data_IF_928071774690
#
_entry.id   IF_928071774690
#
_cell.length_a   1.000
_cell.length_b   1.000
_cell.length_c   1.000
_cell.angle_alpha   90.00
_cell.angle_beta   90.00
_cell.angle_gamma   90.00
#
_symmetry.space_group_name_H-M   'P 1'
#
loop_
_entity.id
_entity.type
_entity.pdbx_description
1 polymer ?
#
# COMPACT_ATOMS: atom_id res chain seq x y z
N UNK A 1 -7.85 29.10 -14.07
CA UNK A 1 -7.89 27.98 -13.74
C UNK A 1 -6.47 27.63 -13.64
N UNK A 2 -5.50 27.35 -12.44
CA UNK A 2 -4.55 26.79 -12.38
C UNK A 2 -4.39 25.11 -12.98
N UNK A 3 -3.76 25.00 -14.20
CA UNK A 3 -2.90 24.40 -14.83
C UNK A 3 -2.43 22.35 -13.51
N UNK A 4 -3.02 21.48 -13.52
CA UNK A 4 -2.02 20.05 -13.05
C UNK A 4 -0.96 20.12 -13.45
N UNK A 5 -0.06 20.14 -12.34
CA UNK A 5 1.67 20.28 -13.42
C UNK A 5 1.92 18.82 -12.82
N UNK A 6 2.55 17.71 -13.06
CA UNK A 6 2.79 16.46 -12.69
C UNK A 6 4.09 16.22 -13.53
N UNK A 7 5.49 16.32 -12.02
CA UNK A 7 6.67 15.97 -11.82
C UNK A 7 7.06 14.75 -11.76
N UNK A 8 7.57 14.02 -12.46
CA UNK A 8 8.19 12.99 -12.39
C UNK A 8 8.91 12.50 -11.44
N UNK A 9 9.16 11.72 -10.67
CA UNK A 9 10.07 11.54 -9.57
C UNK A 9 11.30 10.41 -9.61
N UNK A 10 10.91 9.54 -10.20
CA UNK A 10 11.66 8.43 -11.05
C UNK A 10 11.18 7.46 -12.43
N UNK A 11 12.25 7.22 -13.08
CA UNK A 11 11.88 6.42 -14.11
C UNK A 11 10.82 5.34 -13.82
N UNK A 12 10.51 4.75 -12.64
CA UNK A 12 9.90 3.58 -12.64
C UNK A 12 8.52 3.80 -11.75
N UNK A 13 8.74 4.86 -10.90
CA UNK A 13 7.45 5.39 -10.42
C UNK A 13 7.65 6.52 -9.35
N UNK A 14 6.49 7.47 -9.01
CA UNK A 14 6.53 8.27 -8.27
C UNK A 14 6.48 9.32 -9.13
N UNK A 15 5.36 10.52 -8.84
CA UNK A 15 5.41 11.85 -9.47
C UNK A 15 4.93 13.03 -7.83
N UNK A 16 5.49 14.02 -8.11
CA UNK A 16 4.65 15.09 -7.52
C UNK A 16 3.81 16.12 -8.52
N UNK A 17 2.36 16.06 -7.72
CA UNK A 17 1.28 16.75 -7.97
C UNK A 17 1.62 18.53 -7.70
N UNK A 18 1.53 19.49 -8.50
CA UNK A 18 0.84 20.53 -7.91
C UNK A 18 -0.44 21.26 -8.89
N UNK A 19 -0.72 22.49 -8.19
CA UNK A 19 -2.15 23.61 -9.18
C UNK A 19 -3.27 22.83 -8.89
N UNK A 20 -3.36 21.83 -7.67
CA UNK A 20 -4.30 21.51 -6.58
C UNK A 20 -4.64 21.57 -5.55
N UNK A 21 -5.61 21.83 -4.74
CA UNK A 21 -6.27 22.08 -3.43
C UNK A 21 -6.93 20.63 -3.79
N UNK A 22 -6.50 19.87 -2.70
CA UNK A 22 -7.14 18.57 -2.15
C UNK A 22 -8.08 19.14 -0.82
N UNK A 23 -8.04 20.08 -0.32
CA UNK A 23 -9.18 20.15 0.67
C UNK A 23 -10.48 21.01 -0.60
N UNK A 24 -10.57 21.34 -1.34
CA UNK A 24 -11.89 21.71 -2.16
C UNK A 24 -12.31 19.70 -2.68
N UNK A 25 -13.79 20.19 -3.39
CA UNK A 25 -14.14 19.39 -3.99
C UNK A 25 -13.52 19.08 -5.32
N UNK A 26 -13.40 17.41 -5.92
CA UNK A 26 -12.74 17.92 -7.04
C UNK A 26 -13.86 18.04 -8.36
N UNK A 27 -13.45 18.42 -9.32
CA UNK A 27 -14.49 18.12 -10.54
C UNK A 27 -13.57 17.31 -11.30
N UNK A 28 -14.66 17.03 -12.25
CA UNK A 28 -14.73 15.69 -13.01
C UNK A 28 -13.29 15.66 -14.05
N UNK A 29 -12.85 16.46 -14.88
CA UNK A 29 -11.51 16.82 -15.20
C UNK A 29 -10.18 16.62 -14.60
N UNK A 30 -10.55 17.35 -13.16
CA UNK A 30 -8.80 16.99 -12.25
C UNK A 30 -9.20 15.82 -11.62
N UNK A 31 -10.38 15.04 -11.27
CA UNK A 31 -10.21 14.00 -10.98
C UNK A 31 -10.17 12.94 -12.26
N UNK A 32 -10.40 12.75 -13.23
CA UNK A 32 -9.27 11.93 -14.26
C UNK A 32 -8.53 12.34 -14.56
N UNK A 33 -7.83 13.65 -14.98
CA UNK A 33 -6.49 14.02 -14.29
C UNK A 33 -5.31 13.18 -13.23
N UNK A 34 -6.19 12.87 -12.47
CA UNK A 34 -5.23 11.94 -11.33
C UNK A 34 -4.98 11.04 -11.27
N UNK A 35 -6.26 10.53 -11.76
CA UNK A 35 -6.44 8.76 -12.02
C UNK A 35 -5.45 8.78 -12.98
N UNK A 36 -5.69 9.46 -14.26
CA UNK A 36 -4.52 9.02 -15.30
C UNK A 36 -2.73 9.40 -14.82
N UNK A 37 -2.57 10.19 -13.85
CA UNK A 37 -1.58 9.94 -13.15
C UNK A 37 -1.39 9.31 -12.56
N UNK A 38 -2.21 8.66 -11.56
CA UNK A 38 -1.87 7.63 -10.69
C UNK A 38 -1.84 6.46 -11.26
N UNK A 39 -2.27 6.00 -12.94
CA UNK A 39 -1.82 4.68 -13.44
C UNK A 39 -0.85 5.14 -13.80
N UNK A 40 -0.16 5.92 -14.26
CA UNK A 40 0.93 6.35 -15.14
C UNK A 40 2.28 6.19 -14.32
N UNK A 41 2.17 7.11 -13.07
CA UNK A 41 3.43 6.71 -12.16
C UNK A 41 2.83 6.15 -10.81
N UNK A 42 1.93 5.45 -10.59
CA UNK A 42 1.55 4.50 -9.45
C UNK A 42 1.70 5.20 -8.24
N UNK A 43 2.21 6.07 -7.80
CA UNK A 43 1.90 6.43 -6.17
C UNK A 43 2.44 8.29 -7.21
N UNK A 44 1.32 9.44 -6.44
CA UNK A 44 1.24 10.79 -6.09
C UNK A 44 1.79 11.25 -4.94
N UNK A 45 2.91 12.57 -4.93
CA UNK A 45 2.82 13.26 -3.53
C UNK A 45 2.36 14.88 -3.97
N UNK A 46 1.42 14.94 -2.97
CA UNK A 46 1.06 16.41 -2.54
C UNK A 46 1.83 17.00 -1.63
N UNK A 47 2.08 18.37 -2.08
CA UNK A 47 3.17 18.66 -0.34
C UNK A 47 1.76 20.08 -0.19
N UNK A 48 2.17 20.12 1.05
CA UNK A 48 1.36 21.56 1.45
C UNK A 48 -0.16 21.27 1.23
N UNK A 49 -0.68 20.35 1.92
CA UNK A 49 -2.17 19.94 1.74
C UNK A 49 -2.92 19.93 3.32
N UNK A 50 -3.14 21.06 3.83
CA UNK A 50 -3.23 21.22 5.69
C UNK A 50 -4.91 20.52 4.93
N UNK A 51 -5.29 19.49 5.42
CA UNK A 51 -6.71 18.99 5.11
C UNK A 51 -7.41 18.42 6.79
N UNK A 52 -8.80 18.13 7.12
CA UNK A 52 -9.27 17.41 8.06
C UNK A 52 -9.03 16.08 7.33
N UNK A 53 -9.52 15.25 8.09
CA UNK A 53 -10.06 14.01 8.10
C UNK A 53 -11.43 13.70 6.77
N UNK A 54 -12.29 14.58 7.08
CA UNK A 54 -13.96 14.77 6.40
C UNK A 54 -12.95 15.27 4.70
N UNK A 55 -12.21 15.93 4.76
CA UNK A 55 -11.86 16.42 3.20
C UNK A 55 -10.94 15.19 2.81
N UNK A 56 -9.89 14.74 3.72
CA UNK A 56 -8.80 13.38 3.07
C UNK A 56 -9.85 12.27 2.62
N UNK A 57 -11.06 11.93 3.59
CA UNK A 57 -12.06 10.88 3.03
C UNK A 57 -12.83 11.38 1.61
N UNK A 58 -13.17 12.31 1.11
CA UNK A 58 -14.05 12.90 0.50
C UNK A 58 -12.89 13.14 -1.00
N UNK A 59 -11.56 13.28 -0.46
CA UNK A 59 -10.73 13.32 -1.63
C UNK A 59 -10.62 11.75 -2.29
N UNK A 60 -10.40 10.41 -1.15
CA UNK A 60 -10.54 9.63 -1.54
C UNK A 60 -11.15 8.61 -2.06
N UNK A 61 -12.46 8.97 -1.38
CA UNK A 61 -14.24 8.66 -2.18
C UNK A 61 -14.37 8.97 -3.40
N UNK A 62 -13.58 9.88 -4.53
CA UNK A 62 -13.28 9.94 -5.85
C UNK A 62 -13.09 8.75 -6.35
N UNK A 63 -12.47 7.95 -5.84
CA UNK A 63 -11.76 6.60 -6.65
C UNK A 63 -11.94 5.18 -6.20
N UNK A 64 -13.20 5.19 -5.31
CA UNK A 64 -13.92 4.18 -5.02
C UNK A 64 -14.60 4.22 -3.27
N UNK A 65 -15.56 3.27 -3.28
CA UNK A 65 -15.66 3.05 -1.79
C UNK A 65 -14.92 2.83 -0.76
N UNK A 66 -14.34 3.83 0.57
CA UNK A 66 -13.84 3.70 1.60
C UNK A 66 -13.70 2.12 2.11
N UNK A 67 -12.72 1.66 3.23
CA UNK A 67 -12.70 0.53 3.79
C UNK A 67 -12.55 1.73 5.62
N UNK A 68 -13.22 0.88 6.07
CA UNK A 68 -12.97 0.84 7.90
C UNK A 68 -12.19 0.00 8.40
N UNK A 69 -10.92 0.23 9.07
CA UNK A 69 -9.75 -0.94 9.56
C UNK A 69 -10.58 -1.60 10.47
N UNK A 70 -10.42 -2.71 10.62
CA UNK A 70 -10.88 -3.27 12.32
C UNK A 70 -10.23 -3.37 13.05
N UNK A 71 -8.56 -2.97 13.19
CA UNK A 71 -7.43 -3.03 14.01
C UNK A 71 -7.38 -2.06 14.38
N UNK A 72 -6.43 -1.19 13.44
CA UNK A 72 -6.15 0.21 14.26
C UNK A 72 -7.59 1.55 14.55
N UNK A 73 -6.77 1.97 15.19
CA UNK A 73 -7.82 3.33 15.55
C UNK A 73 -8.11 3.76 14.16
N UNK A 74 -9.91 4.61 14.33
CA UNK A 74 -10.18 5.51 13.32
C UNK A 74 -10.30 6.63 14.09
N UNK A 75 -10.44 7.99 13.19
CA UNK A 75 -11.06 8.96 13.42
C UNK A 75 -12.57 9.11 14.08
N UNK A 76 -12.97 9.27 15.18
CA UNK A 76 -14.73 9.08 15.43
C UNK A 76 -15.17 10.26 14.92
N UNK A 77 -14.88 10.95 14.14
CA UNK A 77 -16.17 11.67 13.80
C UNK A 77 -15.96 11.02 12.00
N UNK A 78 -14.80 10.32 11.66
CA UNK A 78 -14.67 10.11 10.06
C UNK A 78 -14.10 8.49 9.69
N UNK A 79 -14.72 7.46 10.14
CA UNK A 79 -14.29 6.08 10.60
C UNK A 79 -13.40 5.68 9.32
N UNK A 80 -13.99 6.06 8.07
CA UNK A 80 -13.13 5.61 7.43
C UNK A 80 -11.52 6.37 6.44
N UNK A 81 -11.48 7.11 8.36
CA UNK A 81 -9.87 7.33 8.13
C UNK A 81 -9.61 6.90 9.24
N UNK A 82 -8.24 6.12 9.29
CA UNK A 82 -7.57 5.51 10.05
C UNK A 82 -6.65 6.27 11.11
N UNK A 83 -5.97 6.10 11.97
CA UNK A 83 -4.61 6.77 12.67
C UNK A 83 -3.53 5.77 12.82
N UNK A 84 -2.58 6.64 12.34
CA UNK A 84 -1.45 5.28 12.64
C UNK A 84 -0.61 6.29 13.71
N UNK A 85 -0.40 6.21 15.02
CA UNK A 85 -0.14 7.02 16.36
C UNK A 85 1.11 6.25 16.86
N UNK A 86 2.46 6.75 16.58
CA UNK A 86 3.16 5.63 17.70
C UNK A 86 3.48 5.75 18.91
N UNK A 87 2.66 6.50 19.79
CA UNK A 87 2.39 6.64 20.95
C UNK A 87 1.37 5.64 21.29
N UNK A 88 0.51 5.34 20.39
CA UNK A 88 -0.72 4.49 20.95
C UNK A 88 -0.74 3.26 20.28
N UNK A 89 0.12 3.33 19.14
CA UNK A 89 -0.28 1.78 18.86
C UNK A 89 1.47 1.74 17.91
N UNK A 90 1.39 0.15 18.22
CA UNK A 90 2.81 -0.35 17.88
C UNK A 90 2.42 -0.36 16.30
N UNK A 91 2.91 0.29 14.90
CA UNK A 91 2.75 0.06 13.78
C UNK A 91 4.31 -0.59 13.51
N UNK A 92 5.12 -1.70 14.01
CA UNK A 92 6.84 -1.87 13.30
C UNK A 92 6.20 -2.52 12.39
N UNK A 93 4.99 -2.92 12.32
CA UNK A 93 4.41 -3.97 11.07
C UNK A 93 4.58 -3.70 9.88
N UNK A 94 4.58 -2.08 9.75
CA UNK A 94 4.98 -1.48 8.69
C UNK A 94 6.28 -1.27 8.24
N UNK A 95 7.11 -1.64 8.63
CA UNK A 95 8.40 -1.67 8.54
C UNK A 95 8.66 -2.89 7.88
N UNK A 96 7.75 -3.64 6.94
CA UNK A 96 8.38 -4.97 6.11
C UNK A 96 7.39 -4.20 4.49
N UNK A 97 8.15 -4.58 3.68
CA UNK A 97 7.99 -4.76 2.47
C UNK A 97 5.92 -4.92 2.03
N UNK A 98 5.52 -4.28 1.96
CA UNK A 98 3.77 -5.28 2.03
C UNK A 98 3.12 -4.42 0.62
N UNK A 99 2.14 -4.75 0.38
CA UNK A 99 1.09 -4.11 -0.18
C UNK A 99 -0.44 -4.63 0.55
N UNK A 100 -0.71 -3.24 1.01
CA UNK A 100 -1.71 -3.15 2.16
C UNK A 100 -3.29 -4.28 1.64
N UNK A 101 -3.36 -5.26 2.41
CA UNK A 101 -4.83 -6.22 3.28
C UNK A 101 -4.64 -7.40 1.58
N UNK A 102 -3.62 -7.50 1.43
CA UNK A 102 -3.67 -8.47 0.42
C UNK A 102 -3.74 -9.97 0.41
N UNK A 103 -4.08 -10.09 2.00
CA UNK A 103 -5.02 -11.15 2.80
C UNK A 103 -6.19 -11.31 2.85
N UNK A 104 -6.92 -10.10 2.22
CA UNK A 104 -8.84 -10.22 1.77
C UNK A 104 -8.91 -10.63 0.29
N UNK A 105 -10.04 -11.26 0.12
CA UNK A 105 -10.34 -11.69 -1.78
C UNK A 105 -10.39 -10.16 -2.51
N UNK A 106 -10.48 -8.73 -1.84
CA UNK A 106 -10.34 -7.82 -2.83
C UNK A 106 -9.45 -6.74 -1.99
N UNK A 107 -8.49 -7.31 -2.27
CA UNK A 107 -7.37 -6.32 -2.12
C UNK A 107 -7.64 -4.40 -1.77
N UNK A 108 -7.17 -3.64 -1.18
CA UNK A 108 -7.00 -2.07 -1.71
C UNK A 108 -7.14 -1.78 -3.01
N UNK A 109 -7.44 -0.88 -3.69
CA UNK A 109 -7.10 -0.04 -4.72
C UNK A 109 -6.21 0.92 -4.29
N UNK A 110 -6.14 1.38 -3.50
CA UNK A 110 -5.83 2.33 -3.07
C UNK A 110 -4.80 3.15 -1.61
N UNK A 111 -4.57 4.28 -1.33
CA UNK A 111 -4.58 4.76 -0.16
C UNK A 111 -3.72 6.31 -0.38
N UNK A 112 -4.82 6.92 0.34
CA UNK A 112 -4.25 8.49 0.54
C UNK A 112 -3.34 8.22 2.22
N UNK A 113 -2.64 8.71 1.95
CA UNK A 113 -1.81 8.98 3.32
C UNK A 113 -1.15 10.07 3.87
N UNK A 114 -1.87 10.85 4.67
CA UNK A 114 -1.39 12.30 5.31
C UNK A 114 -1.09 12.89 5.98
N UNK A 115 0.64 13.37 6.60
CA UNK A 115 1.64 13.39 7.38
C UNK A 115 0.99 14.36 8.59
N UNK A 116 0.37 14.10 9.65
CA UNK A 116 -0.40 15.29 10.56
C UNK A 116 1.17 15.69 11.56
N UNK A 117 1.73 14.71 12.08
CA UNK A 117 2.68 14.54 13.25
C UNK A 117 4.46 14.26 12.82
N UNK A 118 5.30 14.98 12.62
CA UNK A 118 6.46 13.94 12.23
C UNK A 118 7.67 14.14 13.51
N UNK A 119 8.55 13.29 13.22
CA UNK A 119 9.84 13.27 13.70
C UNK A 119 10.84 14.59 12.72
N UNK A 120 11.93 14.99 14.19
CA UNK A 120 12.71 16.43 13.20
C UNK A 120 13.55 15.49 11.93
N UNK A 121 13.52 13.95 12.23
CA UNK A 121 14.24 12.96 11.31
C UNK A 121 14.04 11.65 11.48
N UNK A 122 14.25 11.21 9.80
CA UNK A 122 13.53 9.59 9.75
C UNK A 122 11.99 9.66 9.53
N UNK A 123 11.15 8.33 9.40
CA UNK A 123 9.53 7.98 9.33
C UNK A 123 9.79 8.50 7.96
N UNK A 124 10.59 8.22 6.99
CA UNK A 124 10.39 8.16 5.61
C UNK A 124 9.77 7.12 5.18
N UNK A 125 8.88 7.07 3.90
CA UNK A 125 8.48 5.80 3.53
C UNK A 125 8.57 5.88 2.36
N UNK A 126 8.93 4.39 1.57
CA UNK A 126 9.39 3.69 0.41
C UNK A 126 8.19 3.37 -0.38
N UNK A 127 8.04 3.71 -1.80
CA UNK A 127 7.67 2.72 -2.54
C UNK A 127 8.41 1.99 -3.82
N UNK A 128 7.77 0.66 -3.79
CA UNK A 128 8.38 -0.13 -5.16
C UNK A 128 7.39 -0.41 -6.09
N UNK A 129 7.70 -0.42 -7.13
CA UNK A 129 6.94 -0.67 -8.23
C UNK A 129 6.86 -2.31 -8.47
N UNK A 130 5.71 -2.75 -8.30
CA UNK A 130 5.67 -4.16 -9.27
C UNK A 130 5.67 -4.13 -10.31
N UNK A 131 4.97 -3.36 -11.17
CA UNK A 131 5.16 -3.26 -12.59
C UNK A 131 6.65 -3.29 -12.83
N UNK A 132 7.54 -2.30 -13.05
CA UNK A 132 9.14 -2.38 -13.05
C UNK A 132 9.63 -3.66 -12.76
N UNK A 133 9.16 -3.95 -11.70
CA UNK A 133 9.64 -5.54 -11.35
C UNK A 133 9.39 -6.76 -12.23
N UNK A 134 8.26 -6.41 -12.29
CA UNK A 134 8.09 -7.49 -13.04
C UNK A 134 8.66 -7.40 -15.17
N UNK A 135 8.49 -6.35 -15.37
CA UNK A 135 9.22 -6.22 -16.89
C UNK A 135 10.52 -6.12 -16.45
N UNK A 136 11.37 -6.20 -15.78
CA UNK A 136 12.64 -6.64 -15.31
C UNK A 136 13.08 -8.01 -15.16
N UNK A 137 12.30 -8.97 -15.35
CA UNK A 137 12.06 -10.43 -14.94
C UNK A 137 12.94 -10.92 -16.88
N UNK A 138 13.24 -11.90 -16.61
CA UNK A 138 14.04 -12.55 -17.91
C UNK A 138 12.57 -13.69 -18.52
N UNK A 139 12.61 -13.61 -19.43
CA UNK A 139 11.29 -14.13 -20.15
C UNK A 139 11.20 -15.43 -19.54
N UNK A 140 12.17 -16.49 -19.42
CA UNK A 140 11.78 -17.70 -18.83
C UNK A 140 11.44 -17.81 -17.33
N UNK A 141 12.21 -16.83 -16.37
CA UNK A 141 11.19 -16.37 -15.15
C UNK A 141 9.86 -15.71 -15.38
N UNK A 142 9.50 -15.03 -16.39
CA UNK A 142 8.22 -14.60 -16.69
C UNK A 142 7.16 -16.21 -16.86
N UNK A 143 7.68 -16.71 -17.91
CA UNK A 143 6.69 -18.06 -18.46
C UNK A 143 6.93 -18.61 -17.02
N UNK A 144 7.80 -18.80 -16.50
CA UNK A 144 7.72 -19.78 -15.12
C UNK A 144 6.08 -19.44 -13.45
N UNK A 145 6.26 -18.26 -13.71
CA UNK A 145 5.18 -17.09 -12.95
C UNK A 145 4.31 -16.98 -13.53
N UNK A 146 4.22 -16.90 -14.58
CA UNK A 146 2.69 -16.79 -15.24
C UNK A 146 2.18 -17.88 -14.96
N UNK A 147 0.17 -17.69 -14.30
CA UNK A 147 -0.41 -18.27 -14.22
C UNK A 147 -0.35 -19.51 -12.69
N UNK A 148 0.88 -19.03 -12.15
CA UNK A 148 0.97 -19.41 -10.67
C UNK A 148 0.19 -18.56 -9.67
N UNK A 149 -0.13 -19.14 -8.61
CA UNK A 149 -0.82 -18.74 -7.04
C UNK A 149 0.02 -18.64 -6.15
N UNK A 150 0.12 -17.73 -5.40
CA UNK A 150 0.23 -18.05 -4.32
C UNK A 150 -0.26 -17.34 -2.88
N UNK A 151 -0.07 -18.49 -1.60
CA UNK A 151 -1.03 -17.74 -0.18
C UNK A 151 -1.03 -16.77 0.47
N UNK A 152 -1.26 -15.70 0.26
CA UNK A 152 -1.46 -14.48 1.21
C UNK A 152 -2.17 -14.75 2.47
N UNK A 153 -1.33 -14.54 3.76
CA UNK A 153 -1.71 -14.60 4.87
C UNK A 153 -1.85 -13.73 5.86
N UNK A 154 -2.90 -13.73 6.53
CA UNK A 154 -2.83 -11.95 7.89
C UNK A 154 -1.87 -12.29 8.83
N UNK A 155 -1.59 -13.65 9.11
CA UNK A 155 -0.89 -13.89 10.86
C UNK A 155 0.59 -13.57 10.33
N UNK A 156 1.14 -13.32 9.06
CA UNK A 156 2.84 -13.20 8.67
C UNK A 156 2.77 -11.57 9.21
N UNK A 157 1.83 -10.79 8.89
CA UNK A 157 2.30 -9.38 9.48
C UNK A 157 1.50 -8.67 10.97
N UNK A 158 0.53 -9.98 11.28
CA UNK A 158 -0.20 -9.69 12.07
C UNK A 158 0.05 -11.10 13.59
N UNK A 159 1.67 -11.47 13.95
CA UNK A 159 1.79 -12.59 14.40
C UNK A 159 0.92 -12.81 16.25
N UNK A 160 0.74 -13.84 16.29
CA UNK A 160 0.01 -13.51 17.66
C UNK A 160 0.57 -13.14 18.79
N UNK A 161 1.83 -13.25 18.92
CA UNK A 161 2.93 -12.87 19.88
C UNK A 161 2.61 -11.66 20.26
N UNK A 162 2.72 -11.06 18.81
CA UNK A 162 3.04 -9.37 19.65
C UNK A 162 1.07 -9.45 19.38
N UNK A 163 0.37 -9.48 18.89
CA UNK A 163 -1.00 -8.95 18.66
C UNK A 163 -2.34 -9.71 19.39
N UNK A 164 -1.93 -11.03 20.12
CA UNK A 164 -2.74 -11.74 21.44
C UNK A 164 -2.11 -11.50 22.30
N UNK A 165 -1.47 -10.91 22.95
CA UNK A 165 -0.46 -10.87 24.09
C UNK A 165 -1.29 -10.50 25.53
N UNK A 166 -2.76 -10.05 25.45
CA UNK A 166 -3.38 -9.94 26.71
C UNK A 166 -4.68 -10.89 25.91
N UNK A 167 -5.58 -11.29 27.03
CA UNK A 167 -6.89 -11.98 27.21
C UNK A 167 -8.03 -11.59 26.26
N UNK A 168 -7.54 -10.42 26.20
CA UNK A 168 -8.77 -9.32 24.82
C UNK A 168 -8.19 -9.03 23.84
N UNK A 169 -7.15 -8.90 23.79
CA UNK A 169 -6.14 -9.19 22.03
C UNK A 169 -6.30 -10.11 21.83
N UNK A 170 -6.37 -11.26 22.27
CA UNK A 170 -6.34 -12.58 21.92
C UNK A 170 -7.40 -13.30 21.05
N UNK A 171 -8.88 -12.40 21.75
CA UNK A 171 -9.86 -12.83 21.58
C UNK A 171 -10.33 -12.00 20.06
N UNK A 172 -9.72 -10.88 20.10
CA UNK A 172 -9.94 -10.24 18.68
C UNK A 172 -8.79 -10.71 17.67
N UNK A 173 -7.46 -11.20 18.06
CA UNK A 173 -7.03 -11.77 17.27
C UNK A 173 -7.45 -13.03 16.45
N UNK A 174 -8.38 -13.97 17.26
CA UNK A 174 -8.94 -15.04 16.81
C UNK A 174 -9.86 -15.32 15.85
N UNK A 175 -10.68 -13.80 15.98
CA UNK A 175 -11.54 -13.70 15.32
C UNK A 175 -11.55 -12.67 14.01
N UNK A 176 -10.40 -12.22 14.06
CA UNK A 176 -10.12 -11.73 12.58
C UNK A 176 -9.04 -13.03 11.94
N UNK A 177 -8.46 -13.25 12.45
CA UNK A 177 -7.64 -14.79 11.82
C UNK A 177 -8.93 -15.41 11.53
N UNK A 178 -9.83 -16.12 11.81
CA UNK A 178 -11.09 -16.24 11.50
C UNK A 178 -11.64 -15.79 10.72
N UNK A 179 -12.13 -14.83 10.68
CA UNK A 179 -12.42 -14.23 9.22
C UNK A 179 -11.49 -13.77 8.31
N UNK A 180 -10.68 -13.56 8.33
CA UNK A 180 -9.81 -13.78 7.35
C UNK A 180 -8.40 -14.77 7.21
N UNK A 181 -9.29 -16.16 6.72
CA UNK A 181 -8.13 -17.08 6.53
C UNK A 181 -7.30 -17.37 5.78
N UNK A 182 -6.31 -17.78 4.76
CA UNK A 182 -5.48 -17.77 4.32
C UNK A 182 -6.25 -17.72 2.93
N UNK A 183 -5.87 -16.92 1.89
CA UNK A 183 -6.25 -17.21 0.60
C UNK A 183 -5.18 -16.95 -1.16
N UNK A 184 -5.60 -17.30 -1.96
CA UNK A 184 -4.99 -17.65 -3.17
C UNK A 184 -5.13 -16.11 -4.64
N UNK A 185 -4.37 -15.22 -4.33
CA UNK A 185 -3.35 -14.66 -5.63
C UNK A 185 -3.05 -14.94 -6.66
N UNK A 186 -2.77 -14.56 -7.53
CA UNK A 186 -1.97 -14.96 -9.06
C UNK A 186 -0.57 -13.68 -8.30
N UNK A 187 0.38 -14.76 -8.50
CA UNK A 187 1.83 -14.24 -8.19
C UNK A 187 2.22 -13.18 -9.37
N UNK A 188 1.58 -13.28 -10.68
CA UNK A 188 1.65 -12.27 -11.61
C UNK A 188 0.05 -11.31 -11.02
N UNK A 189 -0.46 -10.40 -11.35
CA UNK A 189 -1.39 -9.54 -11.41
C UNK A 189 -1.67 -8.61 -12.26
N UNK A 190 -2.62 -8.87 -13.53
CA UNK A 190 -3.06 -7.93 -14.72
C UNK A 190 -3.57 -6.70 -13.56
N UNK A 191 -3.18 -5.88 -13.88
CA UNK A 191 -4.10 -4.24 -13.79
C UNK A 191 -5.46 -4.40 -14.30
N UNK A 192 -6.27 -4.22 -13.91
CA UNK A 192 -7.95 -4.00 -13.86
C UNK A 192 -8.20 -3.15 -15.13
N UNK A 193 -7.65 -1.89 -15.25
CA UNK A 193 -7.68 -0.34 -15.85
C UNK A 193 -6.29 -0.64 -17.00
N UNK A 194 -5.41 -0.33 -16.75
CA UNK A 194 -4.62 -0.27 -17.53
C UNK A 194 -3.35 -1.46 -18.27
N UNK A 195 -3.87 -2.76 -17.78
CA UNK A 195 -3.68 -3.71 -18.73
C UNK A 195 -2.71 -4.56 -18.11
N UNK A 196 -1.42 -3.34 -17.62
CA UNK A 196 -0.07 -4.01 -17.37
C UNK A 196 -0.01 -5.06 -16.23
N UNK A 197 0.85 -6.12 -16.61
CA UNK A 197 1.46 -6.92 -15.67
C UNK A 197 2.19 -6.65 -14.15
N UNK A 198 1.86 -7.06 -12.95
CA UNK A 198 2.64 -6.47 -11.67
C UNK A 198 2.98 -8.05 -11.09
N UNK A 199 4.26 -8.01 -10.20
CA UNK A 199 4.13 -8.80 -9.38
C UNK A 199 3.49 -8.65 -7.99
N UNK A 200 3.45 -9.52 -7.68
CA UNK A 200 1.79 -9.06 -6.67
C UNK A 200 2.61 -10.28 -5.60
N UNK A 201 3.62 -10.42 -4.94
CA UNK A 201 3.38 -10.96 -3.72
C UNK A 201 5.02 -10.01 -3.11
N UNK A 202 4.38 -10.10 -1.50
CA UNK A 202 5.04 -9.55 -1.29
C UNK A 202 5.44 -10.23 0.67
N UNK A 203 6.37 -9.29 0.75
CA UNK A 203 7.03 -10.07 2.09
C UNK A 203 5.91 -10.12 3.59
N UNK A 204 5.18 -9.41 3.48
CA UNK A 204 4.42 -9.32 4.78
C UNK A 204 3.60 -10.12 4.83
N UNK A 205 2.25 -10.63 3.47
CA UNK A 205 1.66 -11.45 3.55
C UNK A 205 1.68 -12.60 2.65
N UNK A 206 2.57 -12.74 1.75
CA UNK A 206 2.91 -14.14 1.32
C UNK A 206 4.06 -14.94 1.59
N UNK A 207 3.16 -16.25 2.02
CA UNK A 207 3.43 -17.47 2.78
C UNK A 207 4.15 -18.18 1.86
N UNK A 208 3.49 -18.77 0.54
CA UNK A 208 4.04 -19.87 -0.03
C UNK A 208 3.47 -19.21 -1.73
N UNK A 209 4.06 -20.22 -2.58
CA UNK A 209 3.73 -20.38 -3.97
C UNK A 209 2.78 -21.92 -3.92
N UNK A 210 1.96 -21.82 -4.25
CA UNK A 210 0.83 -22.94 -4.20
C UNK A 210 1.46 -24.08 -5.37
N UNK A 211 1.62 -24.02 -6.26
CA UNK A 211 1.99 -25.38 -7.49
C UNK A 211 3.43 -25.96 -7.13
N UNK A 212 4.49 -25.21 -6.46
CA UNK A 212 5.88 -25.32 -6.08
C UNK A 212 5.94 -26.56 -4.88
N UNK A 213 6.73 -26.81 -4.64
CA UNK A 213 7.22 -27.57 -3.33
C UNK A 213 7.81 -26.59 -2.37
N UNK A 214 7.59 -26.98 -0.89
CA UNK A 214 8.37 -26.09 0.01
C UNK A 214 9.54 -25.18 -0.57
N UNK A 215 10.25 -26.03 -0.59
CA UNK A 215 11.99 -25.50 -1.13
C UNK A 215 12.17 -24.61 -2.39
N UNK A 216 11.20 -25.27 -2.95
CA UNK A 216 11.10 -24.11 -4.34
C UNK A 216 10.48 -22.64 -3.96
N UNK A 217 9.18 -23.10 -3.75
CA UNK A 217 8.83 -21.63 -2.93
C UNK A 217 9.40 -20.92 -2.44
N UNK A 218 9.83 -21.39 -1.46
CA UNK A 218 10.44 -20.47 -0.55
C UNK A 218 12.30 -20.02 -1.24
N UNK A 219 12.46 -20.46 -2.19
CA UNK A 219 13.79 -19.99 -2.82
C UNK A 219 13.33 -18.84 -4.12
N UNK A 220 12.14 -19.10 -4.45
CA UNK A 220 11.51 -18.46 -4.96
C UNK A 220 11.16 -17.15 -4.79
N UNK A 221 10.43 -17.29 -3.68
CA UNK A 221 9.78 -16.52 -3.05
C UNK A 221 10.97 -15.41 -2.47
N UNK A 222 12.13 -15.77 -1.73
CA UNK A 222 13.65 -15.02 -1.58
C UNK A 222 13.82 -14.43 -2.68
N UNK A 223 13.70 -14.97 -4.12
CA UNK A 223 14.40 -14.05 -4.97
C UNK A 223 13.12 -13.12 -5.08
N UNK A 224 12.29 -13.57 -5.13
CA UNK A 224 11.19 -12.42 -5.71
C UNK A 224 11.16 -11.08 -4.77
N UNK A 225 11.60 -11.29 -3.50
CA UNK A 225 11.31 -10.42 -2.53
C UNK A 225 12.50 -9.38 -2.79
N UNK A 226 13.37 -9.96 -2.66
CA UNK A 226 14.83 -9.37 -3.01
C UNK A 226 14.86 -8.42 -4.43
N UNK A 227 14.08 -8.81 -5.45
CA UNK A 227 14.20 -8.42 -6.26
C UNK A 227 13.14 -7.66 -6.83
N UNK A 228 11.98 -7.28 -6.28
CA UNK A 228 10.46 -6.14 -6.32
C UNK A 228 10.92 -5.20 -5.73
N UNK A 229 11.97 -5.52 -4.63
CA UNK A 229 12.89 -4.14 -4.11
C UNK A 229 13.95 -3.37 -3.96
N UNK A 230 14.36 -3.76 -5.59
CA UNK A 230 15.73 -2.91 -6.04
C UNK A 230 15.58 -1.46 -5.81
N UNK A 231 16.55 -0.45 -5.66
CA UNK A 231 16.75 0.52 -5.74
C UNK A 231 16.28 1.13 -6.94
N UNK A 232 16.93 0.61 -7.97
CA UNK A 232 15.58 0.76 -9.55
C UNK A 232 14.59 1.22 -9.70
N UNK A 233 13.61 0.31 -9.05
CA UNK A 233 12.43 0.12 -8.90
C UNK A 233 11.30 0.80 -7.68
N UNK A 234 12.63 1.55 -6.47
CA UNK A 234 11.81 2.29 -5.71
C UNK A 234 11.70 3.76 -5.79
N UNK A 235 11.23 4.42 -4.83
CA UNK A 235 11.30 6.19 -4.79
C UNK A 235 10.94 5.55 -2.92
N UNK A 236 11.58 6.61 -2.32
CA UNK A 236 11.87 7.16 -1.11
C UNK A 236 11.19 8.50 -0.76
N UNK A 237 10.21 8.79 0.00
CA UNK A 237 9.53 10.28 0.13
C UNK A 237 10.09 10.70 1.81
N UNK A 238 10.72 11.87 1.55
CA UNK A 238 11.05 12.23 2.95
C UNK A 238 9.75 13.06 3.07
N UNK A 239 8.66 12.75 4.19
CA UNK A 239 7.94 13.40 4.39
C UNK A 239 8.24 15.15 5.02
N UNK A 240 7.33 16.39 4.54
CA UNK A 240 6.82 17.31 5.91
C UNK A 240 5.43 17.34 6.06
N UNK A 241 5.63 18.37 7.13
CA UNK A 241 4.03 18.30 7.63
C UNK A 241 3.19 18.73 6.30
N UNK A 242 1.86 18.02 6.25
CA UNK A 242 0.84 18.50 5.28
C UNK A 242 1.28 17.76 3.83
N UNK A 243 2.15 17.12 4.29
CA UNK A 243 2.13 16.32 2.58
C UNK A 243 1.00 15.25 2.76
N UNK A 244 0.74 14.72 1.47
CA UNK A 244 -0.07 13.29 1.08
C UNK A 244 0.62 12.62 0.18
N UNK A 245 0.91 11.91 -0.07
CA UNK A 245 0.64 10.20 -0.96
C UNK A 245 -0.74 9.73 -0.70
N UNK A 246 -0.57 9.65 -2.77
CA UNK A 246 -1.53 8.07 -2.92
C UNK A 246 -1.12 7.64 -3.68
N UNK A 247 -1.26 6.28 -3.65
CA UNK A 247 -0.56 5.03 -4.39
C UNK A 247 -1.97 4.17 -4.94
N UNK A 248 -1.44 3.31 -5.93
CA UNK A 248 -2.18 2.53 -6.62
C UNK A 248 -1.55 1.09 -5.79
N UNK A 249 -2.20 0.82 -5.00
CA UNK A 249 -2.06 -0.34 -4.30
C UNK A 249 -2.39 -1.73 -5.10
N UNK A 250 -2.50 -1.86 -6.13
CA UNK A 250 -2.76 -3.00 -7.21
C UNK A 250 -1.18 -3.54 -7.71
N UNK A 251 -0.30 -2.34 -7.85
CA UNK A 251 0.78 -2.36 -8.55
C UNK A 251 2.24 -1.71 -7.81
N UNK A 252 1.87 -1.56 -6.18
CA UNK A 252 3.29 -1.20 -5.70
C UNK A 252 2.73 -1.86 -4.25
N UNK A 253 4.20 -1.95 -3.61
CA UNK A 253 4.80 -2.12 -2.63
C UNK A 253 5.22 -1.11 -2.04
N UNK A 254 5.32 -0.91 -0.44
CA UNK A 254 5.59 0.18 0.01
C UNK A 254 6.28 -0.50 2.01
N UNK A 255 6.87 0.69 1.99
CA UNK A 255 7.85 0.47 3.77
C UNK A 255 8.12 1.57 4.37
N UNK A 256 7.29 1.35 5.38
CA UNK A 256 7.74 2.92 6.91
C UNK A 256 9.01 2.26 7.23
N UNK A 257 10.11 3.39 6.98
CA UNK A 257 11.46 3.15 7.29
C UNK A 257 10.98 3.90 9.00
N UNK A 258 11.34 2.80 10.06
CA UNK A 258 11.39 3.30 11.69
C UNK A 258 12.40 3.33 12.26
N UNK A 259 13.46 4.55 11.21
CA UNK A 259 14.72 4.90 12.00
C UNK A 259 14.04 6.54 12.75
N UNK A 260 13.25 6.51 13.47
CA UNK A 260 12.88 7.68 14.68
C UNK A 260 12.32 7.78 15.18
N UNK A 261 12.50 6.15 16.32
CA UNK A 261 11.96 5.80 17.16
C UNK A 261 13.63 6.87 18.73
N UNK A 262 13.24 7.51 19.58
CA UNK A 262 11.46 7.23 20.43
C UNK A 262 10.62 8.51 19.78
N UNK A 263 11.13 9.29 18.66
CA UNK A 263 10.01 10.28 18.40
C UNK A 263 8.36 10.08 18.33
N UNK A 264 7.78 10.83 18.30
CA UNK A 264 6.50 10.19 18.31
C UNK A 264 5.81 10.98 15.99
N UNK A 265 5.70 10.26 15.35
CA UNK A 265 5.03 10.35 14.19
C UNK A 265 3.42 9.62 14.36
N UNK A 266 2.49 10.88 13.58
CA UNK A 266 1.28 11.01 13.46
C UNK A 266 0.88 10.58 12.06
N UNK A 267 0.22 9.65 11.47
CA UNK A 267 -0.42 9.75 9.93
C UNK A 267 -1.56 9.37 10.35
N UNK A 268 -2.68 10.30 9.06
CA UNK A 268 -4.02 9.72 8.99
C UNK A 268 -3.88 8.78 7.23
N UNK A 269 -5.10 8.05 7.42
CA UNK A 269 -4.73 7.07 5.92
C UNK A 269 -6.25 6.98 5.51
N UNK A 270 -7.28 6.84 4.67
CA UNK A 270 -7.68 6.83 3.83
C UNK A 270 -7.50 5.56 2.91
N UNK A 271 -8.18 4.37 2.97
CA UNK A 271 -7.97 3.19 2.09
C UNK A 271 -9.30 3.31 0.88
N UNK A 272 -9.07 3.39 -0.19
CA UNK A 272 -9.74 2.32 -1.04
C UNK A 272 -10.27 0.87 -0.80
N UNK A 273 -11.72 0.94 -1.15
CA UNK A 273 -11.50 -0.68 -2.03
C UNK A 273 -10.97 -1.06 -3.28
N UNK A 274 -10.85 -2.18 -3.77
CA UNK A 274 -10.28 -2.38 -4.77
C UNK A 274 -11.31 -4.17 -5.15
N UNK A 275 -10.51 -4.41 -6.40
CA UNK A 275 -11.01 -5.55 -6.99
C UNK A 275 -10.16 -6.90 -6.77
N UNK A 276 -10.83 -7.71 -7.38
CA UNK A 276 -10.70 -9.49 -6.79
C UNK A 276 -9.04 -9.53 -7.93
N UNK A 277 -8.03 -9.75 -7.67
CA UNK A 277 -7.24 -10.24 -8.62
C UNK A 277 -7.16 -11.29 -9.50
N UNK A 278 -6.60 -10.36 -10.30
CA UNK A 278 -6.59 -11.58 -11.82
C UNK A 278 -5.54 -11.53 -13.00
N UNK A 279 -5.06 -12.94 -13.48
CA UNK A 279 -3.80 -12.97 -14.22
C UNK A 279 -4.57 -12.94 -15.49
N UNK A 280 -3.89 -12.56 -16.52
CA UNK A 280 -4.64 -12.44 -17.95
C UNK A 280 -3.73 -12.00 -18.96
#
# INVERSE_FOLDING_TARGET
>A
MSHLTIVPLSSALGAQISGVDISQPLNLERRDAIEQALLKHQVLFFRDQPITPQQQARFAANFGDLHIHPIYPNVPEQPEVLILDTAVTDVRDNAIWHTDVTFLPTPAMGAVLSAKLLPEFGGDTLWASGIAAYEALSAPMKTLLEGLTATHDFTRSFPLERYGNTPEALVQWEEARRKNPPLSHPVIRTHPVSGRRSLFVNEGFTSKINELSETESEAILKFLFAHATRPEFTIRWRWQKDDIAFWDNRVTQHYAVDDYRPARRVMQRATVLGDVPFFR
#
